data_IF_947002566906
#
_entry.id   IF_947002566906
#
_cell.length_a   1.000
_cell.length_b   1.000
_cell.length_c   1.000
_cell.angle_alpha   90.00
_cell.angle_beta   90.00
_cell.angle_gamma   90.00
#
_symmetry.space_group_name_H-M   'P 1'
#
loop_
_entity.id
_entity.type
_entity.pdbx_description
1 polymer ?
#
# COMPACT_ATOMS: atom_id res chain seq x y z
N UNK A 1 34.90 40.57 21.50
CA UNK A 1 34.39 40.18 22.64
C UNK A 1 33.00 38.94 21.94
N UNK A 2 33.86 37.19 21.30
CA UNK A 2 32.84 36.63 20.65
C UNK A 2 31.34 36.20 21.79
N UNK A 3 30.37 36.46 21.68
CA UNK A 3 29.79 35.48 22.60
C UNK A 3 28.96 34.22 22.36
N UNK A 4 29.73 33.25 22.36
CA UNK A 4 29.45 32.19 22.44
C UNK A 4 28.20 31.80 22.66
N UNK A 5 27.39 30.99 21.73
CA UNK A 5 26.12 30.39 22.03
C UNK A 5 26.16 28.73 21.93
N UNK A 6 25.65 29.00 23.30
CA UNK A 6 25.65 26.97 23.65
C UNK A 6 24.79 26.40 23.18
N UNK A 7 24.54 25.81 22.37
CA UNK A 7 23.64 24.82 21.81
C UNK A 7 23.78 23.55 22.77
N UNK A 8 22.62 23.70 23.60
CA UNK A 8 22.60 22.39 24.37
C UNK A 8 21.43 21.34 23.77
N UNK A 9 22.31 20.62 23.95
CA UNK A 9 22.17 18.82 23.36
C UNK A 9 21.09 17.98 24.14
N UNK A 10 19.84 18.52 24.04
CA UNK A 10 19.22 17.52 24.92
C UNK A 10 19.43 16.13 24.16
N UNK A 11 20.13 15.51 25.48
CA UNK A 11 19.94 14.09 25.17
C UNK A 11 18.63 13.64 26.00
N UNK A 12 17.34 13.54 25.78
CA UNK A 12 16.24 12.59 25.96
C UNK A 12 16.66 11.14 25.81
N UNK A 13 17.25 10.49 26.85
CA UNK A 13 16.78 9.34 27.26
C UNK A 13 15.24 9.02 27.01
N UNK A 14 14.92 8.02 25.79
CA UNK A 14 13.45 7.22 25.97
C UNK A 14 13.07 6.96 27.37
N UNK A 15 12.00 7.10 28.02
CA UNK A 15 11.47 6.66 29.28
C UNK A 15 11.78 5.27 29.36
N UNK A 16 11.84 4.45 29.96
CA UNK A 16 12.13 2.84 30.56
C UNK A 16 10.69 2.50 31.04
N UNK A 17 9.79 1.43 29.63
CA UNK A 17 8.46 1.16 30.67
C UNK A 17 7.14 1.16 29.53
N UNK A 18 7.48 1.80 28.47
CA UNK A 18 5.75 1.49 27.70
C UNK A 18 6.49 0.36 27.44
N UNK A 19 5.29 -0.26 27.43
CA UNK A 19 4.98 -1.70 26.44
C UNK A 19 4.85 -1.24 24.96
N UNK A 20 5.58 -1.20 23.93
CA UNK A 20 5.29 -0.67 22.80
C UNK A 20 4.27 -1.79 21.82
N UNK A 21 3.26 -0.91 21.90
CA UNK A 21 1.99 -1.36 21.19
C UNK A 21 2.43 -2.18 19.93
N UNK A 22 1.91 -2.98 19.66
CA UNK A 22 2.09 -3.90 18.40
C UNK A 22 1.22 -2.61 17.36
N UNK A 23 1.89 -2.59 16.43
CA UNK A 23 0.92 -1.93 14.99
C UNK A 23 0.39 -2.81 14.23
N UNK A 24 -0.74 -2.35 13.40
CA UNK A 24 -1.66 -3.22 12.58
C UNK A 24 -1.21 -2.73 11.52
N UNK A 25 -0.92 -3.65 10.49
CA UNK A 25 -0.98 -3.51 8.77
C UNK A 25 -2.35 -4.12 8.03
N UNK A 26 -2.75 -3.10 7.75
CA UNK A 26 -3.80 -3.71 6.78
C UNK A 26 -3.39 -3.89 4.94
N UNK A 27 -3.59 -4.93 4.79
CA UNK A 27 -2.94 -5.23 3.18
C UNK A 27 -4.72 -5.42 2.40
N UNK A 28 -5.12 -4.94 1.01
CA UNK A 28 -6.16 -4.82 0.64
C UNK A 28 -5.69 -4.97 -0.59
N UNK A 29 -6.99 -6.20 -1.67
CA UNK A 29 -6.22 -6.98 -2.59
C UNK A 29 -4.84 -8.00 -2.88
N UNK A 30 -5.39 -8.56 -1.73
CA UNK A 30 -4.26 -10.00 -1.55
C UNK A 30 -4.14 -10.95 -2.56
N UNK A 31 -3.19 -11.09 -3.25
CA UNK A 31 -2.78 -12.08 -4.36
C UNK A 31 -1.85 -12.88 -4.32
N UNK A 32 -1.08 -13.96 -4.82
CA UNK A 32 -0.19 -14.45 -4.73
C UNK A 32 0.82 -12.95 -5.15
N UNK A 33 2.41 -13.06 -5.18
CA UNK A 33 3.14 -12.33 -5.54
C UNK A 33 3.19 -11.00 -4.37
N UNK A 34 2.80 -10.00 -4.60
CA UNK A 34 3.20 -8.78 -3.57
C UNK A 34 2.30 -8.87 -2.48
N UNK A 35 1.30 -8.98 -2.25
CA UNK A 35 -0.01 -9.08 -1.40
C UNK A 35 0.72 -10.60 0.03
N UNK A 36 1.05 -11.66 -0.87
CA UNK A 36 1.69 -12.49 0.12
C UNK A 36 3.24 -12.10 0.75
N UNK A 37 4.06 -11.13 -0.04
CA UNK A 37 4.94 -10.56 0.25
C UNK A 37 5.27 -9.42 1.42
N UNK A 38 3.60 -8.95 0.75
CA UNK A 38 3.52 -7.38 2.39
C UNK A 38 2.98 -8.20 3.30
N UNK A 39 2.54 -9.50 3.42
CA UNK A 39 1.77 -10.27 4.75
C UNK A 39 3.17 -10.98 5.64
N UNK A 40 3.62 -11.48 4.49
CA UNK A 40 5.20 -11.96 5.25
C UNK A 40 6.29 -10.65 5.83
N UNK A 41 6.86 -10.03 5.03
CA UNK A 41 7.56 -8.94 5.38
C UNK A 41 7.18 -8.27 6.51
N UNK A 42 5.61 -7.34 6.80
CA UNK A 42 5.32 -6.62 7.76
C UNK A 42 5.16 -7.80 9.07
N UNK A 43 4.50 -8.97 8.98
CA UNK A 43 4.91 -9.80 10.30
C UNK A 43 5.92 -10.22 10.73
N UNK A 44 6.99 -9.99 10.00
CA UNK A 44 8.38 -10.23 10.34
C UNK A 44 9.07 -8.98 10.88
N UNK A 45 8.88 -7.77 10.26
CA UNK A 45 8.95 -6.39 11.16
C UNK A 45 8.37 -6.30 12.50
N UNK A 46 7.37 -7.30 12.87
CA UNK A 46 6.94 -6.89 14.22
C UNK A 46 5.44 -6.61 14.08
N UNK A 47 4.68 -6.61 12.78
CA UNK A 47 3.29 -5.92 12.75
C UNK A 47 2.34 -7.08 12.65
N UNK A 48 1.06 -6.69 13.48
CA UNK A 48 0.11 -7.34 13.26
C UNK A 48 -0.97 -7.54 11.82
N UNK A 49 -1.24 -7.94 11.29
CA UNK A 49 -1.54 -8.09 9.76
C UNK A 49 -3.01 -8.59 9.80
N UNK A 50 -3.75 -7.36 9.01
CA UNK A 50 -5.42 -8.05 8.25
C UNK A 50 -4.68 -8.03 7.09
N UNK A 51 -5.30 -9.11 6.42
CA UNK A 51 -5.53 -9.34 5.30
C UNK A 51 -7.15 -9.29 3.76
N UNK A 52 -7.37 -8.83 3.48
CA UNK A 52 -8.44 -8.41 2.85
C UNK A 52 -8.50 -8.78 1.31
N UNK A 53 -9.48 -9.71 0.87
CA UNK A 53 -9.71 -10.28 -0.56
C UNK A 53 -11.29 -10.40 -0.48
N UNK A 54 -11.63 -10.53 -1.72
CA UNK A 54 -13.02 -10.88 -2.09
C UNK A 54 -13.38 -12.53 -1.27
N UNK A 55 -12.69 -13.01 -1.53
CA UNK A 55 -12.41 -14.54 -0.83
C UNK A 55 -11.37 -14.86 0.25
N UNK A 56 -11.64 -14.35 1.56
CA UNK A 56 -10.83 -14.63 2.95
C UNK A 56 -10.39 -16.22 2.76
N UNK A 57 -11.01 -17.42 2.39
CA UNK A 57 -11.24 -18.47 2.62
C UNK A 57 -10.01 -18.95 1.80
N UNK A 58 -9.63 -17.98 0.44
CA UNK A 58 -7.99 -18.06 0.13
C UNK A 58 -7.06 -17.91 0.34
N UNK A 59 -7.35 -17.09 1.93
CA UNK A 59 -5.50 -16.26 2.49
C UNK A 59 -5.72 -17.47 3.31
N UNK A 60 -6.51 -18.01 3.84
CA UNK A 60 -6.12 -19.09 4.99
C UNK A 60 -5.03 -19.55 5.02
N UNK A 61 -4.22 -20.85 4.22
CA UNK A 61 -3.12 -21.01 4.13
C UNK A 61 -1.69 -20.50 4.43
N UNK A 62 -2.09 -18.49 3.37
CA UNK A 62 -1.11 -17.93 3.95
C UNK A 62 -1.45 -17.16 5.50
N UNK A 63 -2.11 -17.41 6.00
CA UNK A 63 -2.66 -16.62 7.15
C UNK A 63 -2.02 -17.98 8.13
N UNK A 64 -2.31 -18.85 8.16
CA UNK A 64 -1.51 -19.88 9.10
C UNK A 64 -0.17 -19.86 8.90
N UNK A 65 0.69 -19.59 7.42
CA UNK A 65 2.29 -20.03 7.82
C UNK A 65 3.02 -18.59 7.94
N UNK A 66 2.32 -17.84 7.65
CA UNK A 66 2.70 -16.32 8.33
C UNK A 66 2.31 -15.87 9.92
N UNK A 67 1.52 -16.42 10.09
CA UNK A 67 1.21 -16.82 12.11
C UNK A 67 2.28 -17.01 12.16
N UNK A 68 2.44 -19.16 11.86
CA UNK A 68 3.59 -19.47 13.07
C UNK A 68 5.10 -19.18 12.11
N UNK A 69 5.08 -17.95 11.90
CA UNK A 69 6.77 -17.92 11.47
C UNK A 69 6.68 -16.85 11.99
N UNK A 70 5.94 -15.72 12.58
CA UNK A 70 6.45 -14.65 12.88
C UNK A 70 5.70 -14.69 14.81
N UNK A 71 4.59 -15.20 14.92
CA UNK A 71 4.30 -15.94 16.69
C UNK A 71 3.17 -14.74 16.29
N UNK A 72 2.98 -13.67 15.26
CA UNK A 72 1.53 -12.50 16.01
C UNK A 72 0.09 -13.02 15.40
N UNK A 73 -0.22 -11.97 15.77
CA UNK A 73 -1.80 -12.20 15.10
C UNK A 73 -1.82 -12.15 13.62
N UNK A 74 -2.43 -12.73 12.94
CA UNK A 74 -2.34 -12.64 11.05
C UNK A 74 -3.73 -13.02 10.94
N UNK A 75 -4.69 -12.23 9.96
CA UNK A 75 -5.86 -12.44 9.89
C UNK A 75 -6.49 -12.34 8.92
N UNK A 76 -6.97 -12.93 8.11
CA UNK A 76 -8.12 -12.64 6.86
C UNK A 76 -9.66 -12.58 6.95
N UNK A 77 -10.14 -11.26 6.27
CA UNK A 77 -11.17 -10.53 6.08
C UNK A 77 -11.68 -10.64 4.93
N UNK A 78 -13.33 -10.97 4.77
CA UNK A 78 -13.64 -10.73 3.05
C UNK A 78 -13.85 -9.49 3.03
N UNK A 79 -14.08 -8.56 1.64
CA UNK A 79 -13.39 -7.34 1.38
C UNK A 79 -14.19 -7.03 -0.44
N UNK A 80 -15.24 -6.44 -0.48
CA UNK A 80 -15.14 -5.85 -1.95
C UNK A 80 -14.94 -4.56 -1.73
N UNK A 81 -13.31 -4.38 -2.20
CA UNK A 81 -12.98 -2.67 -2.44
C UNK A 81 -13.88 -1.95 -2.78
N UNK A 82 -14.96 -2.78 -3.82
CA UNK A 82 -15.02 -1.42 -4.97
C UNK A 82 -16.93 -1.06 -4.16
N UNK A 83 -17.20 -1.75 -2.86
CA UNK A 83 -18.30 -1.81 -1.86
C UNK A 83 -17.94 -1.12 -1.15
N UNK A 84 -18.36 0.39 -0.37
CA UNK A 84 -18.32 1.13 0.36
C UNK A 84 -18.56 0.96 1.73
N UNK A 85 -19.80 0.28 1.97
CA UNK A 85 -20.43 -0.51 2.97
C UNK A 85 -19.12 -1.84 3.62
N UNK A 86 -18.92 -2.76 2.45
CA UNK A 86 -17.91 -3.80 2.98
C UNK A 86 -16.53 -3.43 3.20
N UNK A 87 -16.00 -2.06 2.81
CA UNK A 87 -14.52 -1.56 3.55
C UNK A 87 -14.91 -0.82 4.65
N UNK A 88 -16.28 -0.49 4.71
CA UNK A 88 -16.42 0.38 6.17
C UNK A 88 -16.94 -0.63 7.50
N UNK A 89 -17.31 -1.57 6.93
CA UNK A 89 -17.32 -3.51 7.55
C UNK A 89 -15.98 -3.94 8.18
N UNK A 90 -14.87 -4.09 6.65
CA UNK A 90 -13.52 -4.35 6.89
C UNK A 90 -13.05 -3.78 8.16
N UNK A 91 -12.87 -2.17 7.78
CA UNK A 91 -12.14 -1.16 9.06
C UNK A 91 -13.08 -1.49 10.51
N UNK A 92 -14.34 -1.89 10.76
CA UNK A 92 -14.82 -1.68 12.15
C UNK A 92 -14.23 -3.29 12.83
N UNK A 93 -14.11 -4.39 11.44
CA UNK A 93 -13.73 -5.68 11.95
C UNK A 93 -12.07 -5.72 12.34
N UNK A 94 -11.49 -5.64 11.62
CA UNK A 94 -9.91 -4.93 11.92
C UNK A 94 -9.98 -4.59 13.06
N UNK A 95 -10.04 -3.07 13.10
CA UNK A 95 -9.87 -2.58 14.55
C UNK A 95 -10.26 -3.22 15.52
N UNK A 96 -11.71 -3.49 15.90
CA UNK A 96 -12.20 -4.75 17.29
C UNK A 96 -11.38 -5.97 17.19
N UNK A 97 -10.64 -6.45 16.11
CA UNK A 97 -9.76 -7.74 16.32
C UNK A 97 -8.40 -7.10 16.17
N UNK A 98 -7.69 -6.49 15.62
CA UNK A 98 -6.46 -5.90 15.79
C UNK A 98 -5.98 -4.92 16.06
N UNK A 99 -7.25 -3.63 15.99
CA UNK A 99 -6.68 -2.22 16.60
C UNK A 99 -6.98 -1.55 15.66
N UNK A 100 -6.74 -0.12 15.47
CA UNK A 100 -6.92 0.83 14.33
C UNK A 100 -5.50 0.45 13.43
N UNK A 101 -5.71 0.41 12.24
CA UNK A 101 -4.66 -0.16 11.14
C UNK A 101 -3.79 1.36 11.89
N UNK A 102 -2.28 0.99 11.35
CA UNK A 102 -1.40 2.18 11.64
C UNK A 102 -0.78 2.20 10.23
N UNK A 103 -0.70 1.05 9.33
CA UNK A 103 -0.43 1.00 7.48
C UNK A 103 -1.84 0.11 7.11
N UNK A 104 -1.99 0.84 5.99
CA UNK A 104 -2.94 0.76 4.81
C UNK A 104 -2.69 0.68 3.93
N UNK A 105 -2.37 -0.50 2.90
CA UNK A 105 -2.36 -0.83 1.96
C UNK A 105 -2.98 -1.18 0.90
N UNK A 106 -3.24 -0.54 -0.50
CA UNK A 106 -4.10 -0.69 -1.56
C UNK A 106 -3.65 -1.15 -3.02
N UNK A 107 -3.24 -2.91 -2.73
CA UNK A 107 -2.48 -2.89 -3.79
C UNK A 107 -3.47 -3.73 -4.66
N UNK A 108 -4.37 -3.12 -5.28
CA UNK A 108 -5.64 -4.07 -6.24
C UNK A 108 -4.56 -3.60 -7.59
N UNK A 109 -4.97 -4.54 -8.44
CA UNK A 109 -4.73 -4.40 -10.02
C UNK A 109 -5.79 -4.93 -10.93
N UNK A 110 -6.56 -4.61 -11.63
CA UNK A 110 -7.35 -4.73 -12.73
C UNK A 110 -7.03 -4.47 -14.42
N UNK A 111 -6.56 -5.62 -14.74
CA UNK A 111 -5.67 -5.21 -16.52
C UNK A 111 -6.75 -6.07 -17.18
N UNK A 112 -7.16 -5.61 -18.25
CA UNK A 112 -7.30 -6.34 -19.27
C UNK A 112 -7.54 -5.10 -20.57
N UNK A 113 -6.40 -6.26 -21.58
CA UNK A 113 -5.94 -5.25 -22.39
C UNK A 113 -6.65 -4.88 -23.67
N UNK A 114 -6.70 -4.07 -24.39
CA UNK A 114 -7.64 -3.60 -25.62
C UNK A 114 -7.44 -2.75 -26.04
N UNK A 115 -7.65 -2.53 -27.54
CA UNK A 115 -7.87 -0.95 -28.11
C UNK A 115 -8.83 -0.25 -27.68
N UNK A 116 -8.22 1.14 -27.47
CA UNK A 116 -9.61 1.62 -26.77
C UNK A 116 -10.99 1.64 -27.24
N UNK A 117 -11.18 1.74 -28.87
CA UNK A 117 -12.30 1.64 -29.46
C UNK A 117 -13.04 0.27 -29.44
N UNK A 118 -12.16 -0.83 -29.08
CA UNK A 118 -12.80 -2.16 -28.67
C UNK A 118 -12.96 -2.41 -27.52
N UNK A 119 -12.89 -1.33 -26.49
CA UNK A 119 -13.66 -2.13 -25.15
C UNK A 119 -14.27 -1.15 -24.65
N UNK A 120 -15.47 -2.55 -24.61
CA UNK A 120 -17.03 -2.44 -23.81
C UNK A 120 -17.13 -1.64 -22.67
N UNK A 121 -17.92 -0.81 -22.55
CA UNK A 121 -18.27 0.44 -21.52
C UNK A 121 -18.41 -0.40 -20.00
N UNK A 122 -19.10 -1.73 -19.73
CA UNK A 122 -18.83 -2.40 -18.52
C UNK A 122 -17.25 -2.59 -18.19
N UNK A 123 -16.58 -3.12 -19.04
CA UNK A 123 -15.20 -3.76 -18.77
C UNK A 123 -14.53 -2.78 -18.63
N UNK A 124 -14.41 -1.39 -19.39
CA UNK A 124 -14.14 -0.22 -18.75
C UNK A 124 -14.45 0.35 -17.35
N UNK A 125 -16.01 0.41 -17.24
CA UNK A 125 -16.16 0.57 -15.76
C UNK A 125 -15.81 -0.20 -14.68
N UNK A 126 -15.75 -0.97 -15.15
CA UNK A 126 -15.52 -2.49 -14.16
C UNK A 126 -13.73 -2.54 -13.39
N UNK A 127 -12.99 -2.30 -14.73
CA UNK A 127 -11.44 -1.59 -14.04
C UNK A 127 -11.09 -0.32 -13.81
N UNK A 128 -11.90 0.49 -14.25
CA UNK A 128 -11.96 1.84 -12.84
C UNK A 128 -12.46 1.89 -11.69
N UNK A 129 -13.66 1.04 -11.94
CA UNK A 129 -13.79 0.92 -9.96
C UNK A 129 -12.58 -0.20 -9.48
N UNK A 130 -12.42 -1.08 -9.53
CA UNK A 130 -11.02 -2.48 -9.29
C UNK A 130 -9.84 -1.12 -9.33
N UNK A 131 -9.01 -0.40 -10.33
CA UNK A 131 -8.32 0.38 -10.03
C UNK A 131 -8.07 2.03 -9.43
N UNK A 132 -9.42 2.13 -9.57
CA UNK A 132 -9.27 4.45 -8.56
C UNK A 132 -10.34 4.02 -7.92
N UNK A 133 -11.50 3.76 -7.80
CA UNK A 133 -12.88 3.93 -7.12
C UNK A 133 -12.09 3.35 -5.51
N UNK A 134 -12.11 1.74 -5.63
CA UNK A 134 -11.51 1.04 -4.60
C UNK A 134 -10.66 1.76 -3.80
N UNK A 135 -9.45 1.82 -4.15
CA UNK A 135 -8.49 2.96 -3.78
C UNK A 135 -8.93 3.90 -3.26
N UNK A 136 -9.90 4.74 -3.75
CA UNK A 136 -10.51 6.13 -2.72
C UNK A 136 -10.94 5.50 -1.86
N UNK A 137 -12.63 4.90 -2.07
CA UNK A 137 -13.24 3.91 -0.91
C UNK A 137 -12.24 3.99 0.59
N UNK A 138 -11.20 2.93 0.40
CA UNK A 138 -10.35 2.48 0.96
C UNK A 138 -9.65 3.11 1.73
N UNK A 139 -8.54 3.98 0.64
CA UNK A 139 -8.04 5.25 1.45
C UNK A 139 -8.29 6.09 2.28
N UNK A 140 -10.24 6.48 2.22
CA UNK A 140 -10.79 7.42 2.79
C UNK A 140 -11.28 6.92 4.18
N UNK A 141 -11.69 5.67 4.11
CA UNK A 141 -12.13 4.90 5.48
C UNK A 141 -10.99 4.75 6.32
N UNK A 142 -9.87 4.52 6.02
CA UNK A 142 -8.27 4.66 6.54
C UNK A 142 -8.32 5.41 7.36
N UNK A 143 -8.01 6.46 6.18
CA UNK A 143 -8.13 8.11 7.06
C UNK A 143 -9.04 8.39 7.95
N UNK A 144 -10.30 8.20 7.94
CA UNK A 144 -11.37 8.35 8.75
C UNK A 144 -10.79 7.29 10.24
N UNK A 145 -10.83 6.39 10.26
CA UNK A 145 -9.99 5.84 11.29
C UNK A 145 -9.02 6.36 12.52
N UNK A 146 -7.79 6.63 11.09
CA UNK A 146 -6.71 7.22 11.25
C UNK A 146 -6.69 8.40 12.24
N UNK A 147 -7.31 9.61 11.60
CA UNK A 147 -7.18 11.07 11.58
C UNK A 147 -7.56 10.90 13.79
N UNK A 148 -8.42 10.25 14.40
CA UNK A 148 -8.67 10.65 16.01
C UNK A 148 -7.35 10.16 16.69
N UNK A 149 -6.66 9.51 15.95
CA UNK A 149 -5.01 9.27 16.54
C UNK A 149 -3.92 9.82 15.80
N UNK A 150 -4.32 11.17 15.26
CA UNK A 150 -3.60 11.78 14.35
C UNK A 150 -2.30 10.31 13.92
N UNK A 151 -1.89 10.06 13.46
CA UNK A 151 -1.26 9.32 12.78
C UNK A 151 -1.22 8.03 12.21
N UNK A 152 -0.58 7.53 11.05
CA UNK A 152 -0.93 6.20 9.91
C UNK A 152 -0.42 6.66 8.37
N UNK A 153 -0.28 5.56 7.81
CA UNK A 153 -0.01 5.70 6.57
C UNK A 153 -0.97 4.92 5.56
N UNK A 154 -1.34 5.44 4.87
CA UNK A 154 -1.96 4.88 3.94
C UNK A 154 -1.26 4.72 2.24
N UNK A 155 -1.09 3.48 1.82
CA UNK A 155 -0.35 3.55 0.88
C UNK A 155 -1.04 2.83 -0.28
N UNK A 156 -0.61 3.43 -1.83
CA UNK A 156 -1.68 3.26 -2.63
C UNK A 156 -0.92 2.73 -3.73
N UNK A 157 -0.84 1.77 -3.95
CA UNK A 157 -0.18 0.83 -5.17
C UNK A 157 -0.32 1.19 -6.49
N UNK A 158 0.55 2.17 -6.90
CA UNK A 158 0.52 2.72 -8.45
C UNK A 158 1.14 1.49 -9.41
N UNK A 159 1.40 1.80 -11.16
CA UNK A 159 1.65 1.51 -11.78
C UNK A 159 2.63 2.69 -12.84
N UNK A 160 3.65 2.33 -13.69
CA UNK A 160 3.61 3.24 -15.19
C UNK A 160 2.67 3.17 -15.50
N UNK A 161 1.20 2.97 -15.97
CA UNK A 161 0.31 3.18 -16.54
C UNK A 161 -0.85 4.61 -15.50
N UNK A 162 -0.36 4.70 -14.28
CA UNK A 162 -0.61 6.00 -13.71
C UNK A 162 0.21 7.32 -14.11
N UNK A 163 1.37 6.80 -15.22
CA UNK A 163 2.15 8.18 -15.74
C UNK A 163 2.08 8.05 -17.33
N UNK A 164 2.09 6.93 -17.90
CA UNK A 164 1.87 7.18 -19.10
C UNK A 164 0.59 6.26 -19.86
N UNK A 165 0.07 6.85 -20.75
CA UNK A 165 -0.97 5.92 -21.32
C UNK A 165 -0.31 5.34 -22.57
N UNK A 166 -0.31 4.20 -22.33
CA UNK A 166 -0.09 2.85 -23.53
C UNK A 166 -0.89 2.57 -24.29
N UNK A 167 -1.05 1.94 -25.46
CA UNK A 167 -1.89 1.16 -26.65
C UNK A 167 -2.08 0.15 -25.82
N UNK A 168 -3.63 -0.67 -25.84
CA UNK A 168 -3.80 -1.57 -25.18
C UNK A 168 -3.98 -1.76 -23.25
N UNK A 169 -4.20 -0.05 -22.56
CA UNK A 169 -4.11 -0.20 -21.75
C UNK A 169 -4.91 0.85 -21.05
N UNK A 170 -5.80 1.10 -21.73
CA UNK A 170 -6.58 2.33 -21.34
C UNK A 170 -7.05 2.03 -19.79
N UNK A 171 -8.00 0.65 -19.33
CA UNK A 171 -8.80 0.83 -18.40
C UNK A 171 -7.53 0.41 -17.25
N UNK A 172 -6.95 -0.05 -17.38
CA UNK A 172 -5.74 0.00 -16.62
C UNK A 172 -5.10 1.60 -16.34
N UNK A 173 -4.86 2.42 -17.26
CA UNK A 173 -3.92 3.97 -17.34
C UNK A 173 -5.16 4.52 -16.62
N UNK A 174 -6.26 4.76 -16.83
CA UNK A 174 -7.71 5.88 -16.81
C UNK A 174 -7.26 5.56 -15.20
N UNK A 175 -7.58 4.26 -14.52
CA UNK A 175 -7.82 3.50 -13.06
C UNK A 175 -6.29 4.05 -12.50
N UNK A 176 -5.47 4.22 -12.90
CA UNK A 176 -3.97 4.16 -12.32
C UNK A 176 -3.38 5.87 -12.24
N UNK A 177 -3.59 6.43 -13.19
CA UNK A 177 -4.00 7.94 -13.39
C UNK A 177 -5.07 8.47 -12.16
N UNK A 178 -6.09 8.43 -12.19
CA UNK A 178 -7.09 8.56 -10.90
C UNK A 178 -6.52 8.06 -9.59
N UNK A 179 -5.92 6.95 -9.44
CA UNK A 179 -5.51 6.80 -8.12
C UNK A 179 -4.18 7.19 -7.72
N UNK A 180 -3.50 7.81 -8.84
CA UNK A 180 -2.51 8.93 -8.30
C UNK A 180 -2.95 9.95 -7.97
N UNK A 181 -4.00 10.78 -8.26
CA UNK A 181 -4.65 11.80 -8.12
C UNK A 181 -5.12 12.05 -7.10
N UNK A 182 -5.62 11.05 -6.31
CA UNK A 182 -6.69 10.57 -5.16
C UNK A 182 -5.23 10.87 -4.18
N UNK A 183 -4.08 10.24 -4.74
CA UNK A 183 -2.73 9.93 -3.34
C UNK A 183 -2.33 11.44 -3.30
N UNK A 184 -2.55 11.99 -4.36
CA UNK A 184 -1.87 13.42 -4.16
C UNK A 184 -2.67 14.27 -3.66
N UNK A 185 -3.87 14.26 -3.69
CA UNK A 185 -4.64 15.27 -3.03
C UNK A 185 -4.26 14.98 -1.31
N UNK A 186 -4.52 13.62 -1.40
CA UNK A 186 -5.17 13.14 0.60
C UNK A 186 -4.08 13.26 0.96
N UNK A 187 -2.52 13.33 0.25
CA UNK A 187 -1.40 13.92 0.83
C UNK A 187 -1.53 15.37 1.17
N UNK A 188 -1.87 16.00 0.32
CA UNK A 188 -1.68 17.48 0.49
C UNK A 188 -3.23 17.76 1.73
N UNK A 189 -4.04 17.30 2.16
CA UNK A 189 -4.89 17.18 3.15
C UNK A 189 -4.38 16.49 4.49
N UNK A 190 -3.86 15.35 4.14
CA UNK A 190 -3.90 14.37 5.70
C UNK A 190 -2.56 14.67 6.18
N UNK A 191 -1.51 15.25 5.32
CA UNK A 191 0.11 15.21 6.36
C UNK A 191 -0.09 15.79 7.34
N UNK A 192 -0.83 17.62 7.04
CA UNK A 192 -0.94 18.38 8.35
C UNK A 192 -1.47 17.73 9.71
N UNK A 193 -2.43 17.07 9.30
CA UNK A 193 -3.18 15.92 10.38
C UNK A 193 -2.67 15.09 11.04
N UNK A 194 -1.24 14.69 10.10
CA UNK A 194 -0.81 13.19 10.69
C UNK A 194 -0.64 12.27 10.00
N UNK A 195 -1.27 12.21 8.87
CA UNK A 195 -1.10 11.10 7.97
C UNK A 195 -0.58 11.26 7.04
N UNK A 196 0.29 9.63 6.95
CA UNK A 196 1.26 9.93 5.67
C UNK A 196 0.43 9.12 4.14
N UNK A 197 0.11 9.88 3.40
CA UNK A 197 -0.56 9.40 2.27
C UNK A 197 0.98 9.76 0.98
N UNK A 198 0.96 8.33 0.31
CA UNK A 198 1.84 7.96 -0.34
C UNK A 198 1.49 7.12 -1.50
N UNK A 199 2.15 7.22 -3.01
CA UNK A 199 1.61 6.81 -3.92
C UNK A 199 2.92 5.74 -4.18
N UNK A 200 2.78 4.74 -4.13
CA UNK A 200 4.06 3.44 -4.78
C UNK A 200 3.65 3.29 -5.92
N UNK A 201 4.53 3.62 -7.39
CA UNK A 201 4.74 3.41 -8.66
C UNK A 201 5.19 2.37 -9.05
N UNK A 202 4.99 1.02 -9.32
CA UNK A 202 5.66 -0.04 -9.47
C UNK A 202 6.09 -0.18 -10.96
N UNK A 203 6.95 -0.18 -11.87
CA UNK A 203 7.30 -0.43 -12.89
C UNK A 203 7.78 -1.67 -12.83
N UNK A 204 7.49 -2.64 -12.90
CA UNK A 204 8.02 -4.15 -12.69
C UNK A 204 6.71 -5.15 -12.71
N UNK A 205 7.17 -6.26 -13.95
CA UNK A 205 6.41 -7.53 -13.53
C UNK A 205 6.85 -8.03 -11.83
N UNK A 206 5.50 -8.51 -10.83
CA UNK A 206 6.33 -8.61 -9.61
C UNK A 206 5.72 -10.28 -9.46
N UNK A 207 7.39 -11.03 -9.82
CA UNK A 207 7.37 -12.02 -9.65
C UNK A 207 8.36 -12.50 -8.48
N UNK A 208 8.02 -14.02 -8.32
CA UNK A 208 9.12 -14.29 -7.17
C UNK A 208 10.60 -14.58 -7.82
N UNK A 209 10.03 -15.58 -8.99
CA UNK A 209 11.31 -15.99 -9.84
C UNK A 209 11.50 -15.15 -10.68
N UNK A 210 12.28 -14.18 -10.37
CA UNK A 210 13.12 -12.99 -11.24
C UNK A 210 13.95 -13.10 -12.87
N UNK A 211 14.78 -15.04 -12.08
CA UNK A 211 15.65 -14.70 -12.74
C UNK A 211 14.93 -15.94 -14.62
N UNK A 212 13.86 -16.01 -14.68
CA UNK A 212 13.50 -17.70 -15.24
C UNK A 212 12.78 -16.42 -16.68
N UNK A 213 12.55 -15.49 -16.92
CA UNK A 213 11.51 -14.36 -18.17
C UNK A 213 12.57 -13.44 -18.87
N UNK A 214 13.86 -12.78 -19.11
CA UNK A 214 14.43 -12.32 -19.65
C UNK A 214 14.01 -10.95 -20.02
N UNK A 215 12.76 -10.59 -18.88
CA UNK A 215 12.46 -9.13 -18.75
C UNK A 215 12.99 -8.72 -17.14
N UNK A 216 12.61 -7.06 -17.48
CA UNK A 216 12.94 -6.91 -16.08
C UNK A 216 12.54 -7.09 -14.61
N UNK A 217 12.47 -7.92 -14.17
CA UNK A 217 11.22 -8.09 -12.74
C UNK A 217 11.56 -7.56 -11.17
N UNK A 218 10.86 -7.15 -10.61
CA UNK A 218 11.02 -6.79 -8.99
C UNK A 218 10.65 -7.75 -8.26
N UNK A 219 11.23 -8.62 -7.30
CA UNK A 219 11.01 -9.87 -6.32
C UNK A 219 9.92 -8.24 -5.33
N UNK A 220 8.82 -9.89 -5.14
CA UNK A 220 7.61 -8.99 -4.34
C UNK A 220 8.49 -8.46 -2.72
N UNK A 221 9.14 -9.01 -2.23
CA UNK A 221 9.93 -8.63 -0.72
C UNK A 221 10.35 -8.19 -0.88
N UNK A 222 11.16 -7.30 -1.58
CA UNK A 222 12.51 -6.30 -2.06
C UNK A 222 11.20 -4.85 -2.42
N UNK A 223 9.86 -5.24 -2.84
CA UNK A 223 8.56 -4.20 -2.92
C UNK A 223 8.15 -3.87 -1.64
N UNK A 224 8.01 -4.81 -0.95
CA UNK A 224 7.11 -5.27 0.18
C UNK A 224 8.11 -4.38 1.24
N UNK A 225 9.67 -4.85 1.61
CA UNK A 225 10.08 -4.29 2.55
C UNK A 225 10.62 -2.20 2.12
N UNK A 226 10.72 -1.98 0.97
CA UNK A 226 10.48 -0.53 0.49
C UNK A 226 9.05 -0.26 1.18
N UNK A 227 7.91 -0.29 0.91
CA UNK A 227 6.79 -0.20 1.52
C UNK A 227 6.57 0.17 3.59
N UNK A 228 7.34 -1.03 3.95
CA UNK A 228 7.57 -1.07 4.79
C UNK A 228 8.50 0.32 5.24
N UNK A 229 9.57 0.86 4.70
CA UNK A 229 10.37 1.36 5.19
C UNK A 229 9.69 3.04 4.57
N UNK A 230 8.31 3.38 3.94
CA UNK A 230 7.97 4.40 3.84
C UNK A 230 7.02 4.44 5.23
N UNK A 231 6.40 3.47 5.69
CA UNK A 231 5.83 3.81 6.89
C UNK A 231 6.57 3.96 8.06
N UNK A 232 8.13 3.95 7.98
CA UNK A 232 8.56 4.18 8.77
C UNK A 232 9.67 5.49 9.00
N UNK A 233 9.11 6.07 8.10
CA UNK A 233 9.86 7.36 7.58
C UNK A 233 9.39 8.07 8.58
N UNK A 234 10.71 9.29 9.04
CA UNK A 234 9.98 10.23 9.84
C UNK A 234 9.36 11.80 9.58
N UNK A 235 8.23 12.47 9.78
CA UNK A 235 7.69 13.07 9.44
C UNK A 235 8.22 14.33 9.03
N UNK A 236 9.61 14.28 9.44
CA UNK A 236 10.49 15.85 8.71
C UNK A 236 11.06 15.10 7.20
N UNK A 237 10.91 13.94 7.02
CA UNK A 237 11.27 13.52 5.82
C UNK A 237 10.00 12.82 5.25
N UNK A 238 9.35 13.11 4.29
CA UNK A 238 8.53 12.12 3.96
C UNK A 238 7.98 12.04 2.45
N UNK A 239 7.98 10.85 1.55
CA UNK A 239 7.98 10.35 0.39
C UNK A 239 6.85 10.24 0.11
N UNK A 240 6.15 11.37 -1.18
CA UNK A 240 5.03 11.79 -1.24
C UNK A 240 4.39 10.58 -2.44
N UNK A 241 5.20 10.37 -3.39
CA UNK A 241 5.38 9.41 -4.07
C UNK A 241 7.01 8.98 -4.69
N UNK A 242 6.53 7.58 -5.00
CA UNK A 242 8.09 6.68 -5.21
C UNK A 242 7.57 6.33 -6.67
N UNK A 243 8.87 6.02 -7.50
CA UNK A 243 9.30 5.65 -8.40
C UNK A 243 10.16 4.32 -8.13
N UNK A 244 9.73 2.93 -8.30
CA UNK A 244 10.46 1.64 -8.41
C UNK A 244 10.67 0.69 -9.41
N UNK A 245 11.87 0.72 -9.56
CA UNK A 245 12.18 0.13 -10.92
C UNK A 245 13.38 -1.22 -11.03
N UNK A 246 13.17 -2.12 -11.68
CA UNK A 246 14.15 -3.02 -11.44
C UNK A 246 15.66 -2.00 -12.04
N UNK A 247 17.14 -2.29 -11.91
CA UNK A 247 17.99 -1.38 -12.11
C UNK A 247 18.14 -1.65 -13.51
N UNK A 248 17.92 -2.73 -14.00
CA UNK A 248 18.35 -3.43 -15.59
C UNK A 248 17.08 -3.03 -16.05
N UNK A 249 16.25 -2.02 -16.51
CA UNK A 249 15.14 -1.71 -16.93
C UNK A 249 15.64 -0.55 -17.81
N UNK A 250 15.67 -0.28 -18.99
CA UNK A 250 15.66 0.58 -19.66
C UNK A 250 14.71 1.86 -19.88
N UNK A 251 14.25 2.08 -18.75
CA UNK A 251 13.50 3.38 -18.45
C UNK A 251 13.26 4.15 -19.75
N UNK A 252 14.52 5.19 -20.05
CA UNK A 252 14.49 5.89 -21.20
C UNK A 252 13.81 5.70 -22.48
N UNK A 253 13.46 4.36 -22.61
CA UNK A 253 13.17 3.73 -24.27
C UNK A 253 11.69 3.76 -24.07
N UNK A 254 11.53 4.05 -23.00
CA UNK A 254 9.52 4.07 -22.69
C UNK A 254 8.85 5.16 -22.74
N UNK A 255 9.68 6.56 -22.43
CA UNK A 255 9.52 7.88 -22.34
C UNK A 255 9.40 8.65 -23.78
#
# INVERSE_FOLDING_TARGET
MPVGVAVGVNTGQPAVGSERRVETALVVGVGPGLGYALARTLAAAGMQVALASRNAERLDPLVDQVRAASGLAVRAFGCDATNERSVQSLMSQVSADLGVPDLVIYAMQSFGPGRAIDIEVPAFEEGWRQNCQGGFIVAREAARCMLPHKRGTVVLVGSTSGLLGRADHLNLAVGKFGLRAISQVMARELWPEGIHGVHCVIDADVQEDAEAMGYPQSRPQDIAGLIGTLHRQPQSCCSREIDVWPWNKRFWEHC
#
